data_IF_532765768021
#
_entry.id   IF_532765768021
#
_cell.length_a   1.000
_cell.length_b   1.000
_cell.length_c   1.000
_cell.angle_alpha   90.00
_cell.angle_beta   90.00
_cell.angle_gamma   90.00
#
_symmetry.space_group_name_H-M   'P 1'
#
loop_
_entity.id
_entity.type
_entity.pdbx_description
1 polymer ?
#
# COMPACT_ATOMS: atom_id res chain seq x y z
N UNK A 1 -38.36 14.24 -13.06
CA UNK A 1 -38.20 14.18 -11.47
C UNK A 1 -36.78 14.35 -11.72
N UNK A 2 -35.83 15.75 -11.49
CA UNK A 2 -34.29 15.55 -11.31
C UNK A 2 -34.04 14.65 -9.97
N UNK A 3 -33.67 13.84 -9.90
CA UNK A 3 -32.37 12.90 -8.99
C UNK A 3 -31.14 14.50 -8.00
N UNK A 4 -31.86 14.98 -6.90
CA UNK A 4 -30.74 15.34 -6.23
C UNK A 4 -29.57 14.40 -6.84
N UNK A 5 -28.70 14.13 -6.97
CA UNK A 5 -26.93 14.02 -6.69
C UNK A 5 -26.55 14.82 -5.76
N UNK A 6 -26.74 15.06 -4.25
CA UNK A 6 -26.13 15.36 -3.67
C UNK A 6 -24.20 14.92 -4.08
N UNK A 7 -23.53 16.34 -4.19
CA UNK A 7 -22.33 16.39 -4.56
C UNK A 7 -21.74 15.77 -3.48
N UNK A 8 -21.30 14.08 -3.78
CA UNK A 8 -20.30 14.48 -3.05
C UNK A 8 -19.63 14.42 -2.66
N UNK A 9 -18.79 15.19 -1.85
CA UNK A 9 -17.27 16.20 -1.82
C UNK A 9 -16.45 15.24 -1.68
N UNK A 10 -15.98 14.53 -2.84
CA UNK A 10 -14.53 13.81 -2.70
C UNK A 10 -13.58 14.71 -3.71
N UNK A 11 -12.23 14.88 -3.11
CA UNK A 11 -11.18 15.66 -3.83
C UNK A 11 -11.53 15.69 -5.60
N UNK A 12 -11.20 16.12 -6.50
CA UNK A 12 -10.89 15.78 -8.35
C UNK A 12 -9.87 15.46 -7.83
N UNK A 13 -9.71 14.47 -9.64
CA UNK A 13 -8.29 14.29 -9.87
C UNK A 13 -7.34 15.21 -9.89
N UNK A 14 -7.86 16.31 -10.32
CA UNK A 14 -7.27 17.47 -10.70
C UNK A 14 -6.58 18.09 -9.65
N UNK A 15 -7.28 17.89 -8.23
CA UNK A 15 -6.84 19.00 -6.87
C UNK A 15 -6.14 17.89 -6.84
N UNK A 16 -6.59 16.75 -6.32
CA UNK A 16 -5.47 15.32 -5.96
C UNK A 16 -3.88 15.92 -6.53
N UNK A 17 -4.03 15.77 -7.83
CA UNK A 17 -2.69 15.58 -8.87
C UNK A 17 -1.82 17.34 -8.50
N UNK A 18 -2.55 18.15 -8.52
CA UNK A 18 -1.98 19.58 -7.72
C UNK A 18 -1.42 18.97 -6.50
N UNK A 19 -2.19 18.29 -5.29
CA UNK A 19 -1.54 18.22 -3.90
C UNK A 19 -0.51 17.30 -4.27
N UNK A 20 -0.37 16.41 -4.91
CA UNK A 20 0.79 15.50 -5.22
C UNK A 20 2.11 15.79 -5.80
N UNK A 21 1.66 16.82 -5.99
CA UNK A 21 2.91 17.11 -7.38
C UNK A 21 2.98 16.49 -8.95
N UNK A 22 1.89 15.96 -9.10
CA UNK A 22 1.73 14.81 -10.28
C UNK A 22 1.19 15.68 -11.66
N UNK A 23 2.22 15.77 -12.51
CA UNK A 23 1.82 16.30 -13.52
C UNK A 23 0.84 15.97 -14.18
N UNK A 24 -0.35 15.21 -14.90
CA UNK A 24 -0.88 14.38 -16.03
C UNK A 24 -1.45 15.20 -17.10
N UNK A 25 -1.04 14.41 -18.21
CA UNK A 25 -0.99 14.89 -19.71
C UNK A 25 -2.31 14.42 -19.80
N UNK A 26 -3.42 13.49 -19.23
CA UNK A 26 -4.43 13.00 -18.84
C UNK A 26 -5.08 12.57 -17.81
N UNK A 27 -5.88 13.52 -17.14
CA UNK A 27 -6.57 13.51 -16.09
C UNK A 27 -7.54 12.47 -15.77
N UNK A 28 -7.83 11.47 -17.09
CA UNK A 28 -9.20 10.87 -17.29
C UNK A 28 -8.51 9.60 -16.53
N UNK A 29 -7.10 8.92 -16.67
CA UNK A 29 -6.50 7.88 -16.25
C UNK A 29 -6.15 8.47 -14.56
N UNK A 30 -6.17 9.05 -13.72
CA UNK A 30 -6.24 9.71 -12.56
C UNK A 30 -7.52 9.23 -12.22
N UNK A 31 -8.60 10.17 -12.65
CA UNK A 31 -9.88 9.72 -12.63
C UNK A 31 -10.54 8.22 -12.18
N UNK A 32 -9.85 7.55 -13.10
CA UNK A 32 -10.18 6.01 -13.57
C UNK A 32 -9.75 5.19 -12.16
N UNK A 33 -8.17 5.55 -11.99
CA UNK A 33 -7.45 4.75 -11.17
C UNK A 33 -7.99 5.61 -9.10
N UNK A 34 -9.38 6.22 -9.29
CA UNK A 34 -9.55 6.72 -8.53
C UNK A 34 -11.16 6.06 -8.12
N UNK A 35 -11.37 5.56 -9.52
CA UNK A 35 -12.73 4.87 -9.38
C UNK A 35 -13.18 3.57 -9.26
N UNK A 36 -13.52 3.28 -7.78
CA UNK A 36 -14.11 2.33 -7.26
C UNK A 36 -15.35 1.06 -8.16
N UNK A 37 -15.11 0.49 -8.26
CA UNK A 37 -16.69 -0.71 -9.04
C UNK A 37 -17.78 -0.21 -8.70
N UNK A 38 -17.88 -0.44 -7.24
CA UNK A 38 -19.20 0.55 -6.37
C UNK A 38 -19.53 1.39 -7.23
N UNK A 39 -18.93 2.63 -7.36
CA UNK A 39 -19.09 4.24 -7.91
C UNK A 39 -19.74 3.60 -9.34
N UNK A 40 -19.05 2.75 -10.17
CA UNK A 40 -19.28 2.27 -11.39
C UNK A 40 -21.01 1.69 -11.99
N UNK A 41 -21.13 0.77 -10.48
CA UNK A 41 -22.58 0.15 -10.34
C UNK A 41 -23.52 0.71 -10.02
N UNK A 42 -23.36 2.26 -9.49
CA UNK A 42 -24.25 3.30 -9.43
C UNK A 42 -24.25 4.94 -10.17
N UNK A 43 -23.52 4.80 -10.90
CA UNK A 43 -23.21 5.51 -12.48
C UNK A 43 -22.88 4.93 -13.48
N UNK A 44 -24.42 4.95 -14.30
CA UNK A 44 -23.92 4.52 -15.09
C UNK A 44 -23.64 5.25 -16.71
N UNK A 45 -23.09 6.56 -16.36
CA UNK A 45 -22.18 7.19 -17.49
C UNK A 45 -20.96 6.93 -17.11
N UNK A 46 -20.28 6.36 -16.09
CA UNK A 46 -18.63 5.40 -15.83
C UNK A 46 -19.04 4.22 -16.51
N UNK A 47 -18.09 3.93 -17.70
CA UNK A 47 -17.75 2.94 -17.85
C UNK A 47 -16.80 1.61 -17.70
N UNK A 48 -15.27 2.71 -16.57
CA UNK A 48 -14.69 1.76 -15.89
C UNK A 48 -14.05 1.95 -14.92
N UNK A 49 -13.77 0.95 -13.86
CA UNK A 49 -13.07 1.24 -12.94
C UNK A 49 -11.91 1.08 -12.92
N UNK A 50 -11.10 1.05 -11.39
CA UNK A 50 -9.57 1.03 -11.58
C UNK A 50 -9.08 -0.37 -11.23
N UNK A 51 -10.01 -1.55 -11.54
CA UNK A 51 -9.20 -2.24 -11.35
C UNK A 51 -8.20 -2.80 -12.42
N UNK A 52 -8.42 -2.91 -13.84
CA UNK A 52 -6.96 -2.99 -14.63
C UNK A 52 -5.97 -1.99 -14.54
N UNK A 53 -6.42 -1.04 -13.89
CA UNK A 53 -5.08 -0.52 -13.41
C UNK A 53 -4.52 -0.59 -12.15
N UNK A 54 -5.00 -1.22 -11.53
CA UNK A 54 -4.69 -2.47 -10.30
C UNK A 54 -3.70 -3.08 -10.69
N UNK A 55 -4.23 -3.87 -11.79
CA UNK A 55 -4.05 -5.11 -12.07
C UNK A 55 -2.74 -4.38 -12.56
N UNK A 56 -2.69 -3.52 -13.28
CA UNK A 56 -0.97 -2.79 -14.52
C UNK A 56 0.11 -2.10 -13.29
N UNK A 57 -0.85 -1.53 -11.99
CA UNK A 57 0.34 -0.94 -11.03
C UNK A 57 0.87 -2.08 -9.95
N UNK A 58 0.44 -2.84 -9.91
CA UNK A 58 1.10 -4.15 -9.26
C UNK A 58 2.20 -4.61 -9.79
N UNK A 59 2.13 -5.11 -11.16
CA UNK A 59 3.30 -5.58 -11.88
C UNK A 59 4.17 -4.38 -11.69
N UNK A 60 3.77 -3.40 -11.91
CA UNK A 60 4.93 -1.98 -12.05
C UNK A 60 5.89 -1.91 -10.57
N UNK A 61 4.86 -1.70 -9.95
CA UNK A 61 5.13 -1.36 -8.41
C UNK A 61 5.88 -2.44 -7.55
N UNK A 62 6.13 -3.94 -8.32
CA UNK A 62 6.53 -4.74 -7.96
C UNK A 62 8.16 -4.86 -8.39
N UNK A 63 8.16 -4.39 -9.96
CA UNK A 63 9.24 -4.14 -10.56
C UNK A 63 9.94 -2.99 -9.69
N UNK A 64 9.62 -1.66 -9.30
CA UNK A 64 10.14 -0.80 -8.97
C UNK A 64 10.76 -0.60 -7.34
N UNK A 65 9.79 -1.39 -6.67
CA UNK A 65 10.48 -1.85 -5.35
C UNK A 65 11.77 -2.35 -5.23
N UNK A 66 11.50 -3.99 -6.28
CA UNK A 66 12.56 -4.79 -6.37
C UNK A 66 13.73 -4.79 -7.20
N UNK A 67 13.67 -3.29 -7.92
CA UNK A 67 15.25 -2.52 -8.25
C UNK A 67 15.42 -1.68 -7.00
N UNK A 68 14.55 -0.83 -6.27
CA UNK A 68 15.07 0.01 -5.19
C UNK A 68 15.48 -0.71 -4.04
N UNK A 69 15.02 -1.94 -4.02
CA UNK A 69 15.58 -3.16 -2.68
C UNK A 69 17.45 -3.85 -3.29
N UNK A 70 17.54 -4.06 -4.35
CA UNK A 70 18.63 -4.39 -5.14
C UNK A 70 19.32 -3.35 -5.10
N UNK A 71 19.39 -2.13 -4.91
CA UNK A 71 20.31 -1.05 -5.20
C UNK A 71 20.52 -0.73 -3.99
N UNK A 72 19.43 -0.42 -2.90
CA UNK A 72 19.52 0.08 -1.82
C UNK A 72 20.09 -1.39 -0.80
N UNK A 73 20.23 -2.31 -0.60
CA UNK A 73 20.75 -3.38 -0.40
C UNK A 73 22.38 -4.41 -0.91
N UNK A 74 23.07 -3.50 -1.24
CA UNK A 74 23.89 -4.73 -2.27
C UNK A 74 24.82 -5.93 -1.76
N UNK A 75 24.98 -6.05 0.03
CA UNK A 75 25.18 -7.16 0.55
C UNK A 75 24.17 -8.23 0.94
N UNK A 76 22.50 -7.92 0.90
CA UNK A 76 21.51 -8.73 1.24
C UNK A 76 21.51 -9.79 -0.30
N UNK A 77 21.53 -11.15 0.73
CA UNK A 77 20.94 -12.23 -0.25
C UNK A 77 19.55 -12.12 -0.75
N UNK A 78 19.30 -12.65 -2.08
CA UNK A 78 18.04 -12.93 -2.84
C UNK A 78 16.68 -12.87 -2.05
N UNK A 79 16.92 -14.14 -0.82
CA UNK A 79 15.81 -14.21 -0.12
C UNK A 79 15.29 -13.34 0.75
N UNK A 80 16.03 -12.68 0.99
CA UNK A 80 16.09 -10.85 1.91
C UNK A 80 15.48 -9.74 1.38
N UNK A 81 16.15 -9.78 0.29
CA UNK A 81 15.24 -8.75 -0.96
C UNK A 81 14.01 -9.32 -1.34
N UNK A 82 13.84 -10.38 -1.38
CA UNK A 82 12.04 -10.72 -1.62
C UNK A 82 11.61 -10.95 -0.07
N UNK A 83 11.95 -10.70 0.84
CA UNK A 83 11.18 -10.40 1.86
C UNK A 83 10.65 -8.96 1.88
N UNK A 84 11.82 -7.68 1.71
CA UNK A 84 12.05 -6.84 1.70
C UNK A 84 11.16 -5.97 0.69
N UNK A 85 10.86 -6.73 -0.65
CA UNK A 85 9.94 -6.03 -1.50
C UNK A 85 8.58 -6.94 -1.01
N UNK A 86 8.05 -8.16 -0.69
CA UNK A 86 7.34 -8.94 0.08
C UNK A 86 6.39 -7.50 0.84
N UNK A 87 7.38 -7.09 1.88
CA UNK A 87 6.71 -6.38 3.15
C UNK A 87 6.41 -4.80 2.73
N UNK A 88 6.96 -4.14 1.70
CA UNK A 88 6.89 -3.33 1.08
C UNK A 88 5.28 -3.10 0.11
N UNK A 89 5.21 -4.33 -0.46
CA UNK A 89 4.10 -4.42 -1.53
C UNK A 89 2.82 -5.07 -0.82
N UNK A 90 3.22 -4.75 0.45
CA UNK A 90 1.74 -5.99 1.37
C UNK A 90 0.51 -5.16 1.21
N UNK A 91 -0.41 -5.78 0.73
CA UNK A 91 -1.69 -4.05 1.09
C UNK A 91 -1.63 -3.60 2.54
N UNK A 92 -1.22 -4.25 3.65
CA UNK A 92 -1.37 -3.17 4.71
C UNK A 92 -0.71 -1.97 4.74
N UNK A 93 0.91 -2.62 4.01
CA UNK A 93 2.05 -0.89 3.60
C UNK A 93 1.49 -0.19 2.16
N UNK A 94 0.85 -0.64 1.57
CA UNK A 94 0.26 -0.27 0.58
C UNK A 94 -0.89 0.82 0.78
N UNK A 95 -1.89 0.41 1.82
CA UNK A 95 -2.29 0.81 2.74
C UNK A 95 -2.12 2.12 3.35
N UNK A 96 -0.97 2.06 4.10
CA UNK A 96 -0.21 3.42 5.24
C UNK A 96 0.56 4.52 3.68
N UNK A 97 0.97 3.71 2.53
CA UNK A 97 1.44 4.86 1.79
C UNK A 97 0.39 5.50 1.17
N UNK A 98 -1.08 4.92 1.09
CA UNK A 98 -2.44 5.39 0.33
C UNK A 98 -2.83 6.54 1.31
N UNK A 99 -3.14 6.19 2.98
CA UNK A 99 -3.49 7.04 3.74
C UNK A 99 -2.27 8.29 4.40
N UNK A 100 -0.87 8.23 4.01
CA UNK A 100 -0.04 9.33 3.80
C UNK A 100 -0.16 10.23 2.85
N UNK A 101 -0.41 9.71 1.34
CA UNK A 101 -0.64 10.76 0.48
C UNK A 101 -2.15 10.74 0.97
N UNK A 102 -3.20 10.53 1.73
CA UNK A 102 -4.09 11.35 1.65
C UNK A 102 -5.13 10.77 0.10
N UNK A 103 -5.47 9.76 -0.05
CA UNK A 103 -5.87 8.72 -1.29
C UNK A 103 -7.17 8.87 -1.12
N UNK A 104 -7.39 8.25 -0.25
CA UNK A 104 -9.03 8.34 0.32
C UNK A 104 -10.33 8.77 0.18
N UNK A 105 -9.68 10.43 0.68
CA UNK A 105 -10.58 11.84 0.16
C UNK A 105 -10.97 11.85 -1.24
N UNK A 106 -10.11 11.20 -2.41
CA UNK A 106 -9.88 11.99 -3.48
C UNK A 106 -10.67 10.32 -4.25
N UNK A 107 -11.51 9.09 -3.57
CA UNK A 107 -12.08 7.73 -3.93
C UNK A 107 -13.16 8.24 -4.26
N UNK A 108 -13.77 7.74 -5.36
CA UNK A 108 -14.92 7.87 -6.04
C UNK A 108 -15.42 6.64 -5.61
N UNK A 109 -16.32 6.18 -4.67
CA UNK A 109 -17.17 5.03 -3.74
C UNK A 109 -18.46 4.80 -4.03
N UNK A 110 -19.25 3.92 -4.60
CA UNK A 110 -20.67 4.21 -4.33
C UNK A 110 -21.52 4.13 -2.80
N UNK A 111 -22.45 4.51 -3.00
CA UNK A 111 -23.30 5.59 -1.48
C UNK A 111 -23.23 4.32 -0.10
N UNK A 112 -23.18 2.82 -0.94
CA UNK A 112 -23.16 2.03 0.70
C UNK A 112 -21.74 1.41 1.07
N UNK A 113 -20.74 1.75 -0.51
CA UNK A 113 -19.53 1.41 0.02
C UNK A 113 -18.61 2.62 1.01
N UNK A 114 -18.98 4.17 0.74
CA UNK A 114 -18.51 5.16 1.41
C UNK A 114 -19.20 5.33 3.03
N UNK A 115 -20.57 4.84 2.90
CA UNK A 115 -21.52 4.78 4.32
C UNK A 115 -20.50 4.21 5.17
N UNK A 116 -20.22 2.74 4.88
CA UNK A 116 -19.16 1.26 5.38
C UNK A 116 -17.91 1.49 5.56
N UNK A 117 -17.36 3.30 5.50
CA UNK A 117 -16.29 3.21 5.45
C UNK A 117 -15.42 3.25 4.75
N UNK A 118 -15.48 2.55 3.06
CA UNK A 118 -14.60 2.07 2.04
C UNK A 118 -13.11 2.94 1.92
N UNK A 119 -13.66 4.37 1.91
CA UNK A 119 -12.65 5.32 1.56
C UNK A 119 -11.49 4.95 3.07
N UNK A 120 -11.23 4.81 4.05
CA UNK A 120 -10.48 4.30 4.93
C UNK A 120 -10.10 2.89 5.01
N UNK A 121 -10.70 1.45 4.50
CA UNK A 121 -10.37 0.82 4.82
C UNK A 121 -9.09 -0.05 3.89
N UNK A 122 -8.07 -0.87 4.52
CA UNK A 122 -7.18 -1.16 4.26
C UNK A 122 -7.08 -2.22 2.77
N UNK A 123 -7.73 -2.48 2.37
CA UNK A 123 -8.16 -3.43 0.67
C UNK A 123 -8.07 -2.32 -0.67
N UNK A 124 -9.03 -1.48 0.30
CA UNK A 124 -9.79 -0.51 -0.87
C UNK A 124 -8.48 0.18 -1.14
N UNK A 125 -7.86 0.95 -0.04
CA UNK A 125 -6.57 2.08 -0.69
C UNK A 125 -5.54 0.95 -1.03
N UNK A 126 -5.01 -0.01 -0.49
CA UNK A 126 -3.82 -0.64 -1.26
C UNK A 126 -4.31 -0.89 -3.08
N UNK A 127 -5.40 -1.20 -2.84
CA UNK A 127 -5.93 -1.26 -4.55
C UNK A 127 -5.95 0.20 -5.23
N UNK A 128 -6.29 0.92 -4.47
CA UNK A 128 -6.49 2.38 -5.18
C UNK A 128 -4.63 2.98 -5.18
N UNK A 129 -4.00 2.65 -3.83
CA UNK A 129 -2.90 3.01 -4.63
C UNK A 129 -2.44 2.11 -5.75
N UNK A 130 -2.04 1.14 -6.15
CA UNK A 130 -1.97 0.38 -7.14
C UNK A 130 -2.52 0.98 -8.22
N UNK A 131 -3.64 1.17 -8.51
CA UNK A 131 -4.20 1.40 -9.90
C UNK A 131 -3.73 3.26 -9.95
N UNK A 132 -3.23 4.01 -8.64
CA UNK A 132 -2.65 5.31 -8.85
C UNK A 132 -1.15 5.31 -9.42
N UNK A 133 -0.43 3.97 -9.27
CA UNK A 133 0.61 3.64 -9.67
C UNK A 133 0.42 3.32 -11.40
N UNK A 134 0.21 2.87 -11.28
CA UNK A 134 -0.73 2.15 -13.06
C UNK A 134 -1.57 3.55 -13.74
N UNK A 135 -1.88 4.24 -13.15
CA UNK A 135 -1.65 5.57 -14.20
C UNK A 135 -1.11 6.16 -14.42
N UNK A 136 -0.35 6.30 -13.05
CA UNK A 136 1.41 7.38 -13.59
C UNK A 136 2.05 7.09 -14.31
N UNK A 137 2.61 5.24 -14.41
CA UNK A 137 2.77 4.85 -15.24
C UNK A 137 2.74 5.02 -16.57
N UNK A 138 1.14 4.65 -17.11
CA UNK A 138 0.70 4.92 -18.28
C UNK A 138 0.92 6.19 -18.85
N UNK A 139 0.81 7.62 -17.98
CA UNK A 139 1.11 8.76 -18.65
C UNK A 139 2.38 9.43 -18.43
N UNK A 140 3.41 9.09 -17.70
CA UNK A 140 4.30 8.99 -17.60
C UNK A 140 5.35 8.78 -17.60
N UNK A 141 5.59 7.16 -17.53
CA UNK A 141 6.26 6.28 -17.47
C UNK A 141 7.13 5.86 -16.06
N UNK A 142 8.09 5.05 -16.29
CA UNK A 142 8.45 4.00 -14.42
C UNK A 142 9.07 5.58 -14.24
N UNK A 143 10.13 6.29 -15.02
CA UNK A 143 10.55 7.51 -13.90
C UNK A 143 9.84 8.50 -13.39
N UNK A 144 8.55 9.05 -13.51
CA UNK A 144 7.35 9.23 -12.31
C UNK A 144 6.99 8.59 -11.69
N UNK A 145 7.26 7.35 -11.65
CA UNK A 145 6.78 6.68 -10.62
C UNK A 145 7.77 6.21 -9.86
N UNK A 146 8.89 6.24 -10.20
CA UNK A 146 10.04 5.89 -9.31
C UNK A 146 10.44 7.27 -8.08
N UNK A 147 10.12 8.64 -8.91
CA UNK A 147 10.16 9.91 -8.07
C UNK A 147 8.91 9.83 -7.37
N UNK A 148 7.68 9.31 -7.40
CA UNK A 148 6.78 9.23 -6.38
C UNK A 148 6.57 8.09 -5.08
N UNK A 149 7.12 7.48 -5.49
CA UNK A 149 7.24 6.09 -4.74
C UNK A 149 8.69 6.05 -3.77
N UNK A 150 9.87 6.07 -4.47
CA UNK A 150 11.10 6.75 -3.55
C UNK A 150 10.72 7.00 -2.15
N UNK A 151 10.30 8.17 -2.35
CA UNK A 151 10.27 9.18 -0.74
C UNK A 151 9.29 8.41 0.15
N UNK A 152 8.39 7.75 0.12
CA UNK A 152 7.71 6.32 0.70
C UNK A 152 8.60 5.22 1.04
N UNK A 153 8.99 4.67 -0.13
CA UNK A 153 9.62 3.63 0.47
C UNK A 153 10.90 3.44 1.19
N UNK A 154 12.00 4.97 1.49
CA UNK A 154 12.68 5.40 1.95
C UNK A 154 12.08 5.88 3.87
N UNK A 155 11.24 6.20 3.61
CA UNK A 155 10.36 6.44 4.96
C UNK A 155 9.58 5.32 5.56
N UNK A 156 9.30 4.23 5.15
CA UNK A 156 9.27 2.93 5.30
C UNK A 156 10.56 1.96 5.51
N UNK A 157 11.63 2.26 4.91
CA UNK A 157 12.95 1.34 5.32
C UNK A 157 12.64 1.03 6.67
N UNK A 158 13.31 1.55 7.46
CA UNK A 158 13.26 0.99 8.97
C UNK A 158 12.71 0.48 9.73
N UNK A 159 11.22 0.84 9.75
CA UNK A 159 10.49 -0.10 9.92
C UNK A 159 10.58 -1.61 9.44
N UNK A 160 10.91 -2.13 8.07
CA UNK A 160 10.65 -3.28 6.90
C UNK A 160 12.13 -3.63 7.74
N UNK A 161 12.95 -3.32 7.89
CA UNK A 161 14.30 -3.67 8.04
C UNK A 161 13.94 -4.72 9.57
N UNK A 162 13.59 -3.79 10.46
CA UNK A 162 13.14 -4.15 11.78
C UNK A 162 12.32 -5.70 12.11
N UNK A 163 11.02 -5.30 10.94
CA UNK A 163 10.07 -6.55 10.97
C UNK A 163 11.17 -7.80 10.19
N UNK A 164 11.70 -7.58 9.19
CA UNK A 164 12.33 -8.90 8.22
C UNK A 164 13.07 -9.48 9.31
N UNK A 165 14.06 -8.49 10.03
CA UNK A 165 15.51 -9.16 11.13
C UNK A 165 14.47 -9.48 12.57
N UNK A 166 13.05 -9.87 12.85
CA UNK A 166 12.42 -10.63 13.78
C UNK A 166 13.73 -12.00 14.89
N UNK A 167 13.76 -11.54 15.41
CA UNK A 167 15.18 -12.54 16.15
C UNK A 167 14.36 -13.69 17.07
N UNK A 168 13.08 -13.89 16.73
CA UNK A 168 12.66 -15.10 17.08
C UNK A 168 11.98 -16.14 15.46
N UNK A 169 11.73 -15.51 14.45
CA UNK A 169 11.91 -15.61 13.19
C UNK A 169 12.94 -16.28 12.79
N UNK A 170 14.17 -15.55 12.74
CA UNK A 170 15.84 -15.87 12.45
C UNK A 170 15.96 -17.50 13.51
N UNK A 171 15.75 -16.85 14.68
CA UNK A 171 16.06 -18.13 15.53
C UNK A 171 15.46 -19.83 15.12
N UNK A 172 14.10 -19.56 14.46
CA UNK A 172 13.39 -20.70 14.35
C UNK A 172 13.92 -21.06 12.84
N UNK A 173 14.78 -19.98 11.91
CA UNK A 173 14.59 -20.55 10.30
C UNK A 173 16.07 -20.96 10.96
N UNK A 174 17.11 -20.80 11.71
CA UNK A 174 17.89 -21.09 11.81
C UNK A 174 17.88 -22.93 12.78
N UNK A 175 16.88 -23.29 13.57
CA UNK A 175 16.90 -24.32 14.37
C UNK A 175 16.14 -25.02 13.24
N UNK A 176 15.45 -24.83 12.27
CA UNK A 176 15.06 -25.60 11.16
C UNK A 176 16.15 -26.14 10.18
N UNK A 177 16.85 -25.17 9.94
CA UNK A 177 17.98 -24.98 8.35
C UNK A 177 19.19 -26.57 9.33
N UNK A 178 19.33 -26.58 11.02
CA UNK A 178 19.94 -27.74 11.54
C UNK A 178 18.99 -28.59 11.54
N UNK A 179 17.95 -28.65 11.25
CA UNK A 179 16.55 -30.10 11.17
C UNK A 179 16.99 -30.01 13.04
N UNK A 180 16.37 -29.09 13.76
CA UNK A 180 16.38 -28.87 15.36
C UNK A 180 14.74 -29.12 15.47
N UNK A 181 14.45 -28.99 16.76
CA UNK A 181 12.85 -28.80 16.26
C UNK A 181 12.72 -27.64 16.58
N UNK A 182 11.69 -26.80 16.53
CA UNK A 182 11.05 -25.21 16.88
C UNK A 182 11.30 -24.71 17.96
N UNK A 183 11.92 -23.54 18.19
CA UNK A 183 12.05 -22.67 19.45
C UNK A 183 10.56 -22.62 20.59
N UNK A 184 10.81 -23.18 21.58
CA UNK A 184 9.96 -22.99 22.32
C UNK A 184 10.18 -21.85 23.32
N UNK A 185 9.15 -20.57 23.37
CA UNK A 185 9.52 -19.67 24.31
C UNK A 185 8.09 -20.04 25.74
N UNK A 186 9.07 -20.08 26.62
CA UNK A 186 7.84 -19.96 28.14
C UNK A 186 8.14 -18.91 29.32
N UNK A 187 7.11 -18.14 29.52
CA UNK A 187 7.26 -17.49 30.66
C UNK A 187 7.42 -17.55 31.80
N UNK A 188 8.87 -17.63 32.40
CA UNK A 188 9.70 -18.24 33.82
C UNK A 188 9.21 -16.94 35.17
N UNK A 189 8.99 -15.85 34.75
CA UNK A 189 8.24 -14.59 35.84
C UNK A 189 7.63 -13.73 34.89
N UNK A 190 7.00 -13.11 36.16
CA UNK A 190 6.38 -11.95 35.65
C UNK A 190 6.54 -10.79 36.89
N UNK A 191 6.83 -10.10 36.38
CA UNK A 191 6.54 -8.67 37.91
C UNK A 191 6.15 -7.21 37.17
N UNK A 192 6.35 -6.58 38.21
CA UNK A 192 6.00 -5.33 38.29
C UNK A 192 4.50 -5.29 38.01
N UNK A 193 3.71 -3.86 38.77
CA UNK A 193 2.58 -3.35 38.30
C UNK A 193 1.30 -3.58 36.90
N UNK A 194 0.56 -3.76 37.26
CA UNK A 194 -0.60 -4.28 36.06
C UNK A 194 -0.57 -3.55 34.33
N UNK A 195 0.20 -1.88 35.01
CA UNK A 195 0.09 -1.23 33.77
C UNK A 195 1.38 -1.30 33.17
N UNK A 196 2.67 -1.76 33.61
CA UNK A 196 3.82 -1.76 33.60
C UNK A 196 4.30 -3.24 34.36
N UNK A 197 3.90 -4.50 33.19
CA UNK A 197 3.96 -5.67 34.07
C UNK A 197 5.66 -5.79 32.82
N UNK A 198 6.84 -6.39 33.46
CA UNK A 198 8.05 -7.16 32.73
C UNK A 198 7.89 -8.40 32.76
N UNK A 199 8.09 -9.30 32.03
CA UNK A 199 7.85 -10.71 31.72
C UNK A 199 9.68 -11.08 31.20
N UNK A 200 9.67 -12.20 31.70
CA UNK A 200 10.94 -12.94 31.46
C UNK A 200 10.70 -14.20 30.82
N UNK A 201 11.12 -14.46 29.86
CA UNK A 201 10.86 -15.66 28.73
C UNK A 201 11.73 -16.40 28.30
#
# INVERSE_FOLDING_TARGET
MSTNAESRDFESASDLSVRLGLSFSNLSLLTRALTHRSYVNENPSVSQDNERLEFLGDAVLDFIVGAWAYHRFPEMREGDLTKIRSALVRNDQLAKFARKVNLGSALRLGRGEHLSGGHSRDQLLGSAFEALIGAIYLDAGFEAVEAFVNPLLEEARESILTKIHDPKSQLQEWAQAQKMSAPHYRTISTTGPDHAKEFEV
#
